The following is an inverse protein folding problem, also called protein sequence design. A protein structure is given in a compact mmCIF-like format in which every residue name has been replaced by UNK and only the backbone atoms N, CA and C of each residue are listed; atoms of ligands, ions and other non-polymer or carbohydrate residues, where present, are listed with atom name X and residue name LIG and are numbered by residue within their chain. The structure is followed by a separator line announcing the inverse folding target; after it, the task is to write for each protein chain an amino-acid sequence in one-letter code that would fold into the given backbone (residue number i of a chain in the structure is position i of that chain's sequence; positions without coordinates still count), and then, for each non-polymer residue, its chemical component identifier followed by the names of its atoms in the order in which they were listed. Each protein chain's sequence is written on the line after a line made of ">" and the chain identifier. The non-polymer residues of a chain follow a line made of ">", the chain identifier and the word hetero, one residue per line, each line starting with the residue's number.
data_IF_619899106861
#
_entry.id   IF_619899106861
#
_cell.length_a   1.000
_cell.length_b   1.000
_cell.length_c   1.000
_cell.angle_alpha   90.00
_cell.angle_beta   90.00
_cell.angle_gamma   90.00
#
_symmetry.space_group_name_H-M   'P 1'
#
loop_
_entity.id
_entity.type
_entity.pdbx_description
1 polymer ?
#
# COMPACT_ATOMS: atom_id res chain seq x y z
N UNK A 1 -29.25 20.07 30.62
CA UNK A 1 -27.77 20.62 29.44
C UNK A 1 -28.05 19.52 28.52
N UNK A 2 -28.44 20.23 27.52
CA UNK A 2 -28.27 19.41 26.50
C UNK A 2 -26.89 19.19 25.50
N UNK A 3 -26.11 17.73 25.56
CA UNK A 3 -24.72 17.62 24.63
C UNK A 3 -24.85 17.96 23.52
N UNK A 4 -24.13 19.03 23.10
CA UNK A 4 -23.56 19.47 21.64
C UNK A 4 -22.55 18.34 21.26
N UNK A 5 -22.97 17.40 20.36
CA UNK A 5 -22.84 16.73 19.71
C UNK A 5 -22.11 17.27 18.97
N UNK A 6 -20.57 18.25 18.81
CA UNK A 6 -19.75 18.93 17.88
C UNK A 6 -18.59 17.97 17.45
N UNK A 7 -18.97 17.91 15.83
CA UNK A 7 -17.99 17.41 14.83
C UNK A 7 -16.71 16.85 15.50
N UNK A 8 -16.84 15.68 15.50
CA UNK A 8 -15.45 14.65 15.39
C UNK A 8 -15.33 13.97 13.69
N UNK A 9 -16.27 14.60 12.80
CA UNK A 9 -15.69 14.12 11.37
C UNK A 9 -14.06 14.25 11.03
N UNK A 10 -13.46 15.51 11.51
CA UNK A 10 -11.94 16.10 10.65
C UNK A 10 -11.10 14.86 11.42
N UNK A 11 -11.48 14.23 12.81
CA UNK A 11 -9.94 13.95 13.56
C UNK A 11 -9.71 12.42 13.02
N UNK A 12 -10.54 11.81 11.99
CA UNK A 12 -10.07 10.33 11.46
C UNK A 12 -9.87 10.33 10.27
N UNK A 13 -9.34 11.63 9.51
CA UNK A 13 -8.95 11.70 8.13
C UNK A 13 -7.17 11.58 8.81
N UNK A 14 -6.47 10.08 8.27
CA UNK A 14 -5.21 10.63 8.60
C UNK A 14 -4.58 11.28 7.40
N UNK A 15 -3.73 11.92 7.45
CA UNK A 15 -2.53 13.13 6.41
C UNK A 15 -1.96 11.90 5.33
N UNK A 16 -2.07 12.64 3.94
CA UNK A 16 -1.23 11.63 3.23
C UNK A 16 0.45 11.02 3.76
N UNK A 17 0.77 9.70 3.44
CA UNK A 17 2.40 9.79 3.49
C UNK A 17 2.87 9.77 2.77
N UNK A 18 4.31 10.45 2.99
CA UNK A 18 5.53 11.07 1.86
C UNK A 18 6.51 10.32 1.38
N UNK A 19 6.62 9.29 2.84
CA UNK A 19 7.45 8.37 2.14
C UNK A 19 7.20 7.33 0.74
N UNK A 20 8.13 7.32 0.09
CA UNK A 20 8.26 6.45 -0.92
C UNK A 20 7.75 5.47 -0.64
N UNK A 21 6.57 5.19 -1.60
CA UNK A 21 5.46 3.74 -1.13
C UNK A 21 5.52 2.92 -2.50
N UNK A 22 6.11 1.46 -2.59
CA UNK A 22 6.08 0.29 -3.53
C UNK A 22 5.03 -0.31 -3.19
N UNK A 23 3.42 -0.83 -4.18
CA UNK A 23 2.74 -1.45 -3.71
C UNK A 23 3.36 -2.75 -4.76
N UNK A 24 3.20 -3.72 -4.23
CA UNK A 24 3.07 -5.60 -4.63
C UNK A 24 2.23 -6.00 -4.68
N UNK A 25 1.42 -6.39 -5.46
CA UNK A 25 0.18 -7.28 -5.46
C UNK A 25 0.24 -8.79 -6.18
N UNK A 26 -0.17 -9.38 -5.48
CA UNK A 26 -0.42 -11.00 -5.67
C UNK A 26 -1.74 -11.15 -6.78
N UNK A 27 -1.52 -12.09 -7.16
CA UNK A 27 -2.50 -12.54 -8.38
C UNK A 27 -3.91 -12.69 -7.24
N UNK A 28 -3.79 -13.45 -6.00
CA UNK A 28 -5.39 -13.65 -5.18
C UNK A 28 -5.70 -12.14 -4.44
N UNK A 29 -4.96 -11.17 -4.46
CA UNK A 29 -4.91 -10.32 -3.28
C UNK A 29 -5.98 -9.31 -3.91
N UNK A 30 -6.93 -8.93 -3.17
CA UNK A 30 -7.67 -7.66 -3.52
C UNK A 30 -7.73 -6.44 -3.04
N UNK A 31 -7.41 -5.50 -3.88
CA UNK A 31 -6.89 -3.58 -3.28
C UNK A 31 -7.51 -2.96 -4.33
N UNK A 32 -7.67 -1.90 -3.90
CA UNK A 32 -8.51 -0.61 -4.63
C UNK A 32 -7.02 0.74 -4.90
N UNK A 33 -6.83 0.54 -6.02
CA UNK A 33 -5.45 1.41 -6.66
C UNK A 33 -5.80 2.51 -6.24
N UNK A 34 -7.13 3.91 -6.56
CA UNK A 34 -6.91 4.90 -6.41
C UNK A 34 -6.79 5.31 -4.99
N UNK A 35 -7.49 4.16 -3.41
CA UNK A 35 -7.21 4.65 -2.45
C UNK A 35 -5.98 4.68 -2.16
N UNK A 36 -5.05 3.48 -2.00
CA UNK A 36 -3.80 3.33 -1.92
C UNK A 36 -2.81 4.62 -2.37
N UNK A 37 -3.04 5.24 -4.00
CA UNK A 37 -2.60 6.11 -4.65
C UNK A 37 -3.03 7.87 -3.52
N UNK A 38 -4.37 7.78 -2.91
CA UNK A 38 -4.59 9.03 -2.24
C UNK A 38 -4.01 8.83 -0.98
N UNK A 39 -3.54 7.94 0.13
CA UNK A 39 -3.45 8.05 0.89
C UNK A 39 -1.70 7.79 1.26
N UNK A 40 -1.43 6.99 0.01
CA UNK A 40 0.68 6.91 0.47
C UNK A 40 0.86 7.44 -1.30
N UNK A 41 2.53 7.78 -0.88
CA UNK A 41 2.90 8.07 -2.12
C UNK A 41 3.76 7.52 -2.50
N UNK A 42 2.89 6.91 -3.74
CA UNK A 42 2.81 5.50 -4.55
C UNK A 42 3.93 5.86 -5.28
N UNK A 43 5.45 5.06 -5.51
CA UNK A 43 5.86 5.43 -6.67
C UNK A 43 6.51 4.18 -7.60
N UNK A 44 5.81 2.88 -6.91
CA UNK A 44 5.51 1.80 -7.91
C UNK A 44 4.69 1.18 -7.78
N UNK A 45 4.01 0.40 -8.63
CA UNK A 45 2.80 -0.37 -8.65
C UNK A 45 3.18 -1.50 -9.37
N UNK A 46 3.16 -3.18 -8.86
CA UNK A 46 2.94 -4.35 -9.23
C UNK A 46 2.56 -5.14 -9.36
N UNK A 47 1.73 -5.72 -10.18
CA UNK A 47 0.66 -6.68 -10.16
C UNK A 47 1.38 -8.36 -10.90
N UNK A 48 1.20 -9.04 -10.18
CA UNK A 48 1.72 -10.38 -10.11
C UNK A 48 0.62 -11.15 -10.48
N UNK A 49 0.90 -12.22 -11.29
CA UNK A 49 0.24 -13.45 -11.93
C UNK A 49 0.51 -14.62 -11.19
N UNK A 50 0.80 -14.54 -10.16
CA UNK A 50 1.66 -15.65 -9.07
C UNK A 50 1.32 -15.31 -7.57
N UNK A 51 0.99 -16.20 -6.76
CA UNK A 51 0.87 -15.84 -5.47
C UNK A 51 -0.17 -15.79 -4.75
N UNK A 52 -0.44 -15.68 -3.55
CA UNK A 52 -1.56 -15.00 -2.78
C UNK A 52 -0.97 -14.35 -1.59
N UNK A 53 -1.83 -14.33 -0.39
CA UNK A 53 -1.74 -13.53 0.78
C UNK A 53 -0.37 -13.87 1.34
N UNK A 54 0.16 -15.02 1.20
CA UNK A 54 1.45 -15.75 1.87
C UNK A 54 2.50 -15.36 0.96
N UNK A 55 2.76 -14.38 -0.06
CA UNK A 55 3.61 -14.53 -1.19
C UNK A 55 5.07 -14.40 -0.50
N UNK A 56 5.34 -14.29 0.62
CA UNK A 56 6.45 -14.33 1.37
C UNK A 56 6.63 -16.22 1.59
N UNK A 57 6.14 -16.82 1.41
CA UNK A 57 6.04 -18.13 1.30
C UNK A 57 5.81 -18.68 -0.10
N UNK A 58 5.35 -18.31 -0.74
CA UNK A 58 4.39 -19.07 -1.70
C UNK A 58 5.76 -18.62 -3.20
N UNK A 59 6.02 -17.12 -3.19
CA UNK A 59 6.71 -16.96 -4.51
C UNK A 59 7.96 -15.71 -3.48
N UNK A 60 8.85 -16.68 -2.85
CA UNK A 60 10.20 -15.74 -1.93
C UNK A 60 11.02 -15.13 -2.72
N UNK A 61 11.51 -16.10 -3.95
CA UNK A 61 12.10 -15.58 -5.13
C UNK A 61 11.68 -13.87 -5.59
N UNK A 62 10.33 -14.11 -5.95
CA UNK A 62 9.87 -12.85 -6.61
C UNK A 62 9.61 -11.48 -5.87
N UNK A 63 9.51 -11.91 -4.48
CA UNK A 63 9.24 -10.39 -3.50
C UNK A 63 10.76 -10.59 -3.30
N UNK A 64 11.84 -11.20 -3.21
CA UNK A 64 12.97 -10.77 -2.75
C UNK A 64 13.23 -9.92 -3.75
N UNK A 65 13.30 -10.64 -5.15
CA UNK A 65 13.93 -9.64 -6.76
C UNK A 65 13.22 -8.41 -6.82
N UNK A 66 11.55 -7.88 -6.01
CA UNK A 66 10.65 -7.00 -6.29
C UNK A 66 11.14 -6.23 -5.35
N UNK A 67 11.92 -6.83 -4.26
CA UNK A 67 12.17 -5.69 -3.23
C UNK A 67 13.88 -4.86 -3.56
N UNK A 68 14.50 -5.82 -4.14
CA UNK A 68 15.82 -5.74 -4.43
C UNK A 68 15.63 -4.41 -5.84
N UNK A 69 14.50 -4.81 -6.55
CA UNK A 69 14.38 -3.42 -7.65
C UNK A 69 13.74 -2.55 -7.10
N UNK A 70 13.25 -2.18 -6.15
CA UNK A 70 12.92 -1.13 -5.67
C UNK A 70 13.80 -0.20 -5.03
N UNK A 71 14.39 -0.83 -4.41
CA UNK A 71 15.85 -0.47 -3.59
C UNK A 71 16.98 0.02 -4.36
N UNK A 72 17.13 -0.32 -5.75
CA UNK A 72 18.30 -0.29 -6.63
C UNK A 72 17.86 0.99 -7.29
N UNK A 73 16.93 1.46 -7.67
CA UNK A 73 16.76 2.38 -8.67
C UNK A 73 17.45 3.80 -7.94
N UNK A 74 18.04 4.57 -8.49
CA UNK A 74 18.49 5.58 -8.25
C UNK A 74 17.40 6.68 -7.78
N UNK A 75 17.76 6.91 -5.95
CA UNK A 75 17.09 8.28 -5.82
C UNK A 75 17.03 9.57 -6.38
#
# INVERSE_FOLDING_TARGET
>A
AEGEWGEGADSWTPERGTVPTGVLLSAHDVTVRPWAERDHHVVSWIELDEGGHFLAMEAPDVLTAEVRAFFRKPR
#
